data_IF_021492161314
#
_entry.id   IF_021492161314
#
_cell.length_a   1.000
_cell.length_b   1.000
_cell.length_c   1.000
_cell.angle_alpha   90.00
_cell.angle_beta   90.00
_cell.angle_gamma   90.00
#
_symmetry.space_group_name_H-M   'P 1'
#
loop_
_entity.id
_entity.type
_entity.pdbx_description
1 polymer ?
#
# COMPACT_ATOMS: atom_id res chain seq x y z
N UNK A 1 -38.45 -44.67 0.51
CA UNK A 1 -36.93 -44.48 0.33
C UNK A 1 -36.42 -43.48 -0.91
N UNK A 2 -36.96 -43.34 -1.37
CA UNK A 2 -36.44 -42.65 -2.43
C UNK A 2 -36.07 -40.58 -2.05
N UNK A 3 -37.41 -40.05 -1.17
CA UNK A 3 -37.72 -39.20 -0.66
C UNK A 3 -35.77 -38.81 0.11
N UNK A 4 -35.33 -39.95 0.99
CA UNK A 4 -34.72 -39.57 2.10
C UNK A 4 -33.07 -39.90 1.42
N UNK A 5 -32.71 -40.33 0.36
CA UNK A 5 -31.60 -40.67 -0.23
C UNK A 5 -31.21 -39.29 -1.22
N UNK A 6 -32.16 -38.52 -1.28
CA UNK A 6 -32.44 -36.87 -2.04
C UNK A 6 -32.44 -36.00 -1.01
N UNK A 7 -32.75 -35.96 0.52
CA UNK A 7 -32.10 -34.79 1.12
C UNK A 7 -31.30 -35.62 1.69
N UNK A 8 -30.39 -36.62 2.10
CA UNK A 8 -29.18 -36.92 2.41
C UNK A 8 -28.14 -36.31 1.16
N UNK A 9 -28.72 -36.25 0.21
CA UNK A 9 -27.49 -36.12 -0.97
C UNK A 9 -27.46 -34.51 -0.93
N UNK A 10 -28.69 -33.19 -1.00
CA UNK A 10 -28.63 -31.93 -0.83
C UNK A 10 -28.19 -31.80 0.82
N UNK A 11 -27.86 -32.66 2.00
CA UNK A 11 -27.50 -32.34 2.86
C UNK A 11 -26.01 -32.24 2.41
N UNK A 12 -25.69 -33.69 2.28
CA UNK A 12 -23.88 -33.76 1.50
C UNK A 12 -23.62 -32.37 0.68
N UNK A 13 -24.15 -31.75 -0.28
CA UNK A 13 -23.85 -31.00 -1.52
C UNK A 13 -23.78 -29.67 -0.36
N UNK A 14 -24.56 -29.13 0.49
CA UNK A 14 -24.32 -28.13 1.36
C UNK A 14 -23.30 -28.11 2.16
N UNK A 15 -23.16 -29.29 2.78
CA UNK A 15 -21.96 -29.07 3.61
C UNK A 15 -20.71 -28.84 3.18
N UNK A 16 -20.57 -29.82 1.39
CA UNK A 16 -19.25 -29.26 1.00
C UNK A 16 -18.99 -28.16 0.34
N UNK A 17 -20.37 -26.99 0.05
CA UNK A 17 -20.35 -26.14 -0.32
C UNK A 17 -19.91 -25.21 0.50
N UNK A 18 -20.10 -24.94 1.69
CA UNK A 18 -20.04 -24.39 3.46
C UNK A 18 -18.19 -24.70 3.27
N UNK A 19 -17.87 -26.11 3.29
CA UNK A 19 -16.66 -26.12 3.59
C UNK A 19 -15.33 -25.49 2.45
N UNK A 20 -16.13 -25.54 1.43
CA UNK A 20 -15.36 -25.04 0.15
C UNK A 20 -15.04 -23.46 0.31
N UNK A 21 -16.51 -22.70 1.03
CA UNK A 21 -16.51 -21.25 0.97
C UNK A 21 -15.43 -20.88 2.01
N UNK A 22 -15.51 -21.85 3.48
CA UNK A 22 -14.96 -21.51 4.34
C UNK A 22 -13.06 -21.56 3.92
N UNK A 23 -12.74 -23.10 3.26
CA UNK A 23 -11.61 -23.35 2.41
C UNK A 23 -10.78 -22.02 1.77
N UNK A 24 -11.70 -21.58 1.15
CA UNK A 24 -11.61 -19.92 0.62
C UNK A 24 -10.95 -18.98 1.18
N UNK A 25 -11.71 -19.08 2.39
CA UNK A 25 -11.63 -17.59 2.95
C UNK A 25 -10.61 -17.99 4.09
N UNK A 26 -10.10 -18.99 4.31
CA UNK A 26 -8.91 -18.98 4.99
C UNK A 26 -7.50 -19.68 4.02
N UNK A 27 -7.60 -19.51 2.75
CA UNK A 27 -6.60 -19.55 1.66
C UNK A 27 -6.53 -18.13 1.85
N UNK A 28 -7.27 -17.06 1.79
CA UNK A 28 -7.32 -15.62 1.79
C UNK A 28 -6.71 -15.12 2.66
N UNK A 29 -6.81 -15.57 3.87
CA UNK A 29 -6.23 -15.00 5.02
C UNK A 29 -5.12 -15.23 5.23
N UNK A 30 -4.42 -16.74 4.42
CA UNK A 30 -3.25 -17.19 4.59
C UNK A 30 -2.12 -16.04 3.59
N UNK A 31 -2.92 -15.87 2.40
CA UNK A 31 -2.29 -15.14 1.56
C UNK A 31 -1.98 -13.61 1.94
N UNK A 32 -3.10 -12.56 2.87
CA UNK A 32 -2.88 -11.69 3.51
C UNK A 32 -1.96 -11.34 4.82
N UNK A 33 -1.45 -12.66 5.32
CA UNK A 33 -0.75 -12.88 6.34
C UNK A 33 0.52 -12.71 5.94
N UNK A 34 0.77 -13.44 4.57
CA UNK A 34 1.80 -13.72 3.86
C UNK A 34 2.41 -12.96 3.32
N UNK A 35 1.41 -11.86 2.76
CA UNK A 35 1.87 -10.37 2.12
C UNK A 35 2.35 -9.73 3.47
N UNK A 36 1.49 -9.12 4.37
CA UNK A 36 1.84 -8.67 5.76
C UNK A 36 3.39 -8.78 6.36
N UNK A 37 3.80 -10.14 6.51
CA UNK A 37 5.25 -10.34 6.39
C UNK A 37 6.13 -10.26 5.78
N UNK A 38 5.89 -10.25 4.56
CA UNK A 38 6.81 -9.55 3.58
C UNK A 38 7.07 -8.06 4.00
N UNK A 39 6.12 -7.26 3.92
CA UNK A 39 5.92 -5.96 4.21
C UNK A 39 7.30 -5.71 5.42
N UNK A 40 6.83 -6.14 6.61
CA UNK A 40 7.16 -6.43 7.50
C UNK A 40 8.58 -6.59 7.63
N UNK A 41 9.42 -7.71 7.17
CA UNK A 41 10.65 -7.97 7.02
C UNK A 41 11.62 -7.20 5.85
N UNK A 42 10.94 -6.57 5.19
CA UNK A 42 11.54 -5.89 4.02
C UNK A 42 11.79 -4.62 4.52
N UNK A 43 10.92 -4.41 5.35
CA UNK A 43 10.84 -2.25 5.42
C UNK A 43 11.97 -2.67 7.39
N UNK A 44 11.51 -3.52 8.20
CA UNK A 44 11.98 -3.35 9.51
C UNK A 44 13.54 -4.05 9.31
N UNK A 45 13.56 -4.83 8.20
CA UNK A 45 15.09 -5.41 7.61
C UNK A 45 15.92 -4.43 7.40
N UNK A 46 15.00 -2.91 7.08
CA UNK A 46 16.21 -1.85 6.12
C UNK A 46 17.19 -1.08 7.25
N UNK A 47 18.32 -1.00 6.91
CA UNK A 47 19.24 -0.46 8.52
C UNK A 47 19.97 1.26 7.99
N UNK A 48 19.38 1.46 6.73
CA UNK A 48 19.79 2.92 6.27
C UNK A 48 18.06 3.01 5.66
N UNK A 49 18.43 4.42 5.44
CA UNK A 49 17.03 5.39 4.55
C UNK A 49 17.08 4.90 3.16
N UNK A 50 18.24 4.37 2.48
CA UNK A 50 18.15 4.34 1.06
C UNK A 50 17.79 2.79 0.89
N UNK A 51 17.74 1.98 2.06
CA UNK A 51 17.23 1.02 2.17
C UNK A 51 16.29 0.40 2.34
N UNK A 52 15.22 1.10 3.61
CA UNK A 52 13.83 1.50 3.48
C UNK A 52 13.10 2.00 2.19
N UNK A 53 14.05 2.80 1.25
CA UNK A 53 13.28 3.20 0.38
C UNK A 53 13.18 2.14 -0.92
N UNK A 54 13.91 1.54 -0.89
CA UNK A 54 14.37 0.10 -1.79
C UNK A 54 13.40 -0.57 -1.68
N UNK A 55 13.45 -0.85 -0.05
CA UNK A 55 12.20 -1.76 0.45
C UNK A 55 10.88 -1.87 0.09
N UNK A 56 10.58 -0.40 0.11
CA UNK A 56 9.01 0.28 -0.07
C UNK A 56 8.62 -0.28 -1.79
N UNK A 57 9.42 0.32 -2.55
CA UNK A 57 9.87 -0.12 -3.59
C UNK A 57 9.47 -1.07 -4.41
N UNK A 58 10.22 -1.86 -3.90
CA UNK A 58 10.29 -3.54 -4.06
C UNK A 58 8.77 -4.53 -3.45
N UNK A 59 8.61 -4.04 -2.66
CA UNK A 59 6.79 -4.12 -1.84
C UNK A 59 6.07 -3.84 -2.91
N UNK A 60 5.92 -2.39 -3.57
CA UNK A 60 5.14 -2.05 -4.64
C UNK A 60 5.40 -2.70 -5.97
N UNK A 61 6.34 -2.98 -6.27
CA UNK A 61 6.68 -3.48 -7.45
C UNK A 61 6.18 -5.28 -7.59
N UNK A 62 6.75 -6.00 -6.29
CA UNK A 62 6.55 -6.99 -6.35
C UNK A 62 5.62 -7.91 -5.56
N UNK A 63 4.65 -7.41 -4.63
CA UNK A 63 3.80 -7.75 -3.66
C UNK A 63 2.47 -6.97 -4.57
N UNK A 64 2.45 -5.28 -4.62
CA UNK A 64 1.41 -4.98 -4.90
C UNK A 64 0.95 -5.18 -6.87
N UNK A 65 1.70 -4.67 -7.17
CA UNK A 65 2.09 -5.35 -9.21
C UNK A 65 2.12 -4.08 -9.49
N UNK A 66 3.33 -3.35 -9.37
CA UNK A 66 3.00 -1.73 -10.14
C UNK A 66 4.45 -1.40 -10.80
N UNK A 67 4.15 -1.02 -12.26
CA UNK A 67 5.17 -0.61 -13.05
C UNK A 67 5.66 0.90 -12.95
N UNK A 68 4.67 1.86 -12.65
CA UNK A 68 4.33 3.08 -12.37
C UNK A 68 4.43 3.45 -10.98
N UNK A 69 5.06 4.19 -10.34
CA UNK A 69 5.18 4.68 -8.92
C UNK A 69 6.31 5.43 -8.31
N UNK A 70 6.06 6.67 -7.52
CA UNK A 70 7.32 7.52 -6.96
C UNK A 70 6.66 7.71 -5.94
N UNK A 71 8.09 7.43 -4.80
CA UNK A 71 8.03 8.07 -3.26
C UNK A 71 8.39 9.88 -3.17
N UNK A 72 7.67 10.15 -2.41
CA UNK A 72 8.26 11.39 -2.53
C UNK A 72 8.27 11.45 -0.58
N UNK A 73 9.27 12.28 -0.50
CA UNK A 73 9.54 13.05 1.14
C UNK A 73 9.10 14.24 1.17
N UNK A 74 8.34 14.70 2.63
CA UNK A 74 8.37 16.10 3.06
C UNK A 74 9.75 16.51 3.28
N UNK A 75 9.49 17.97 2.43
CA UNK A 75 10.93 18.89 2.46
C UNK A 75 10.24 19.83 2.52
N UNK A 76 11.70 21.20 2.91
CA UNK A 76 10.62 23.09 3.13
C UNK A 76 10.05 22.57 4.33
N UNK A 77 10.40 22.35 5.81
CA UNK A 77 9.44 22.22 6.99
C UNK A 77 7.93 21.92 6.64
N UNK A 78 8.12 20.72 5.58
CA UNK A 78 6.34 20.25 5.73
C UNK A 78 5.37 20.81 4.17
N UNK A 79 5.91 22.31 3.13
CA UNK A 79 5.30 22.61 2.50
C UNK A 79 5.87 21.72 1.11
N UNK A 80 6.53 21.13 0.78
CA UNK A 80 7.02 20.27 -0.76
C UNK A 80 6.82 18.87 -0.47
N UNK A 81 6.56 17.90 -1.32
CA UNK A 81 7.00 16.35 -1.80
C UNK A 81 8.28 16.77 -2.35
N UNK A 82 9.23 16.48 -2.01
CA UNK A 82 10.55 15.93 -3.14
C UNK A 82 10.47 14.30 -3.48
N UNK A 83 10.50 13.96 -4.49
CA UNK A 83 10.93 12.96 -5.47
C UNK A 83 11.99 12.37 -4.80
N UNK A 84 12.03 10.94 -4.53
CA UNK A 84 13.17 10.76 -3.85
C UNK A 84 13.53 9.61 -4.37
N UNK A 85 12.53 8.31 -4.85
CA UNK A 85 12.55 7.29 -5.46
C UNK A 85 11.20 7.21 -6.65
N UNK A 86 11.62 6.78 -8.07
CA UNK A 86 10.43 6.69 -8.78
C UNK A 86 10.75 5.34 -9.52
N UNK A 87 10.19 4.85 -10.28
CA UNK A 87 9.77 3.65 -11.09
C UNK A 87 8.68 3.94 -12.23
N UNK A 88 9.08 4.04 -14.09
CA UNK A 88 8.17 3.92 -14.91
C UNK A 88 7.69 5.36 -14.88
N UNK A 89 8.07 6.34 -14.29
CA UNK A 89 7.73 7.99 -13.96
C UNK A 89 8.90 9.04 -13.60
N UNK A 90 8.68 9.72 -14.30
CA UNK A 90 9.62 11.09 -14.08
C UNK A 90 8.94 12.16 -13.50
N UNK A 91 8.25 12.11 -11.80
CA UNK A 91 7.62 13.11 -10.84
C UNK A 91 8.96 14.32 -10.64
N UNK A 92 7.99 15.43 -10.39
CA UNK A 92 8.34 16.77 -10.30
C UNK A 92 8.13 16.88 -9.23
N UNK A 93 9.21 17.73 -8.34
CA UNK A 93 8.36 18.59 -6.73
C UNK A 93 6.66 19.33 -7.14
N UNK A 94 6.49 18.71 -6.00
CA UNK A 94 4.76 18.88 -5.38
C UNK A 94 4.47 19.62 -4.22
N UNK A 95 3.73 20.53 -4.56
CA UNK A 95 3.35 21.53 -3.22
C UNK A 95 2.45 20.31 -2.25
N UNK A 96 2.19 20.72 -0.79
CA UNK A 96 1.86 19.47 -0.15
C UNK A 96 0.44 20.63 -0.19
N UNK A 97 -0.80 20.00 -0.19
CA UNK A 97 -2.19 19.94 -0.69
C UNK A 97 -2.55 20.38 -1.96
N UNK A 98 -1.49 20.20 -3.39
CA UNK A 98 -1.75 20.31 -4.54
C UNK A 98 -1.59 19.01 -5.08
N UNK A 99 -2.79 19.45 -6.44
CA UNK A 99 -3.43 17.83 -6.67
C UNK A 99 -3.41 16.70 -5.92
N UNK A 100 -4.12 15.57 -6.51
CA UNK A 100 -3.78 14.45 -5.96
C UNK A 100 -3.18 13.73 -4.92
N UNK A 101 -2.02 13.89 -5.11
CA UNK A 101 -0.56 13.64 -4.42
C UNK A 101 -0.65 14.58 -3.22
N UNK A 102 -0.18 15.93 -3.39
CA UNK A 102 -0.23 16.66 -2.88
C UNK A 102 -1.40 16.76 -1.55
N UNK A 103 -2.96 16.46 -1.84
CA UNK A 103 -4.35 16.19 -1.40
C UNK A 103 -3.73 15.18 -0.05
N UNK A 104 -3.83 13.63 -0.81
CA UNK A 104 -3.40 12.98 0.16
C UNK A 104 -2.44 12.92 1.22
N UNK A 105 -1.31 13.67 1.09
CA UNK A 105 -0.30 14.58 2.09
C UNK A 105 -1.07 15.27 3.14
N UNK A 106 -1.70 16.34 2.68
CA UNK A 106 -1.99 17.06 3.22
C UNK A 106 -3.17 16.62 4.45
N UNK A 107 -4.10 15.97 3.73
CA UNK A 107 -5.08 14.91 4.59
C UNK A 107 -4.43 14.28 5.77
N UNK A 108 -3.47 13.34 5.21
CA UNK A 108 -2.64 12.44 6.02
C UNK A 108 -4.21 11.21 5.30
N UNK A 109 -4.49 11.05 4.56
CA UNK A 109 -5.82 9.95 4.06
C UNK A 109 -5.10 9.55 2.72
N UNK A 110 -5.07 8.21 2.83
CA UNK A 110 -4.82 7.61 1.18
C UNK A 110 -6.10 7.35 0.16
N UNK A 111 -5.55 7.14 -0.69
CA UNK A 111 -6.48 6.99 -1.68
C UNK A 111 -6.53 6.13 -2.80
N UNK A 112 -7.55 5.36 -3.35
CA UNK A 112 -7.14 4.36 -3.87
C UNK A 112 -8.36 4.36 -5.05
N UNK A 113 -8.14 3.83 -6.39
CA UNK A 113 -9.41 3.29 -7.64
C UNK A 113 -10.63 2.68 -6.43
N UNK A 114 -10.14 1.91 -5.18
CA UNK A 114 -11.34 1.18 -4.55
C UNK A 114 -12.59 2.27 -4.25
N UNK A 115 -12.30 3.59 -3.88
CA UNK A 115 -12.77 4.50 -3.17
C UNK A 115 -13.53 5.61 -4.23
N UNK A 116 -13.28 5.58 -5.78
CA UNK A 116 -13.76 5.85 -6.64
C UNK A 116 -13.05 6.53 -7.89
N UNK A 117 -13.57 6.81 -8.88
CA UNK A 117 -12.68 7.01 -10.67
C UNK A 117 -11.59 8.05 -9.82
N UNK A 118 -10.78 7.79 -10.66
CA UNK A 118 -9.63 9.00 -10.72
C UNK A 118 -9.71 10.40 -10.84
N UNK A 119 -9.21 10.70 -9.87
CA UNK A 119 -9.27 12.29 -9.95
C UNK A 119 -9.18 13.21 -11.72
N UNK A 120 -9.79 13.57 -11.62
CA UNK A 120 -9.24 14.78 -13.48
C UNK A 120 -7.79 14.85 -13.57
N UNK A 121 -7.45 15.10 -12.72
CA UNK A 121 -6.29 16.08 -12.85
C UNK A 121 -5.02 14.94 -13.06
N UNK A 122 -5.30 13.74 -12.58
CA UNK A 122 -4.20 12.67 -12.65
C UNK A 122 -5.11 11.59 -13.27
N UNK A 123 -6.04 11.16 -14.09
CA UNK A 123 -6.59 10.15 -14.45
C UNK A 123 -6.09 8.90 -14.18
N UNK A 124 -4.40 8.47 -14.63
CA UNK A 124 -3.90 7.56 -14.21
C UNK A 124 -3.45 7.15 -12.94
N UNK A 125 -3.94 7.90 -12.11
CA UNK A 125 -3.80 7.51 -10.67
C UNK A 125 -4.42 6.23 -10.05
N UNK A 126 -4.16 5.25 -9.54
CA UNK A 126 -4.54 4.39 -9.43
C UNK A 126 -4.47 4.37 -7.67
N UNK A 127 -3.42 4.33 -7.12
CA UNK A 127 -3.60 4.66 -5.57
C UNK A 127 -2.30 5.95 -5.16
N UNK A 128 -2.64 6.44 -4.08
CA UNK A 128 -1.98 6.84 -3.19
C UNK A 128 -2.14 6.97 -1.51
N UNK A 129 -0.89 6.31 -0.77
CA UNK A 129 -1.22 6.90 0.25
C UNK A 129 0.78 7.73 0.83
N UNK A 130 0.19 8.11 1.88
CA UNK A 130 0.74 9.13 2.89
C UNK A 130 1.31 7.99 3.93
N UNK A 131 3.29 8.17 3.92
CA UNK A 131 3.99 7.32 4.73
C UNK A 131 4.00 8.23 5.68
N UNK A 132 3.39 7.99 7.48
CA UNK A 132 3.45 8.59 8.39
C UNK A 132 4.26 7.94 9.24
N UNK A 133 4.43 8.27 10.68
CA UNK A 133 5.06 8.01 11.67
C UNK A 133 4.19 8.53 13.38
N UNK A 134 3.21 8.15 12.88
CA UNK A 134 1.91 8.16 14.27
C UNK A 134 1.21 10.01 13.67
N UNK A 135 1.10 11.04 14.07
CA UNK A 135 1.33 12.50 14.16
C UNK A 135 2.18 12.86 12.45
N UNK A 136 3.48 12.12 12.33
CA UNK A 136 4.19 12.37 11.30
C UNK A 136 4.32 12.46 10.27
N UNK A 137 4.14 13.26 9.30
CA UNK A 137 3.74 12.76 7.74
C UNK A 137 5.92 12.81 7.25
N UNK A 138 6.05 11.77 6.79
CA UNK A 138 7.51 11.31 6.18
C UNK A 138 7.14 11.73 4.95
N UNK A 139 6.78 11.23 4.44
CA UNK A 139 6.41 11.37 2.70
C UNK A 139 5.07 10.80 2.14
N UNK A 140 5.12 10.46 0.71
CA UNK A 140 3.87 9.99 0.09
C UNK A 140 4.43 8.67 -1.03
N UNK A 141 3.59 7.45 -0.75
CA UNK A 141 3.63 6.87 -1.96
C UNK A 141 2.67 6.91 -3.12
N UNK A 142 2.56 7.30 -4.37
CA UNK A 142 1.80 7.07 -5.85
C UNK A 142 2.27 6.16 -6.30
N UNK A 143 0.85 5.46 -7.15
CA UNK A 143 0.89 4.84 -7.85
C UNK A 143 0.38 4.74 -9.07
N UNK A 144 0.79 4.91 -10.40
CA UNK A 144 0.14 5.63 -11.28
C UNK A 144 -0.24 4.01 -12.32
N UNK A 145 0.40 2.94 -12.35
CA UNK A 145 -0.14 1.94 -13.36
C UNK A 145 0.75 0.43 -12.91
N UNK A 146 -0.49 -0.59 -12.94
CA UNK A 146 -0.46 -1.50 -12.49
C UNK A 146 0.33 -1.93 -13.53
N UNK A 147 1.21 -3.74 -13.49
CA UNK A 147 1.60 -4.59 -14.37
C UNK A 147 0.57 -5.09 -15.18
N UNK A 148 0.92 -5.61 -16.65
CA UNK A 148 0.25 -5.77 -17.68
C UNK A 148 -0.18 -7.08 -17.34
N UNK A 149 0.47 -8.08 -16.38
CA UNK A 149 0.01 -9.36 -15.65
C UNK A 149 -1.15 -9.12 -15.20
N UNK A 150 -1.14 -8.40 -13.60
CA UNK A 150 -1.84 -7.70 -12.73
C UNK A 150 -2.29 -6.73 -12.90
N UNK A 151 -3.48 -6.35 -13.71
CA UNK A 151 -4.20 -5.17 -14.36
C UNK A 151 -4.98 -4.38 -13.30
N UNK A 152 -5.51 -4.64 -12.08
CA UNK A 152 -6.82 -4.58 -10.86
C UNK A 152 -5.56 -4.81 -9.97
N UNK A 153 -6.20 -3.48 -9.16
CA UNK A 153 -5.67 -3.59 -7.83
C UNK A 153 -6.81 -3.54 -7.58
N UNK A 154 -6.50 -4.24 -5.96
CA UNK A 154 -7.94 -5.27 -5.13
C UNK A 154 -7.63 -4.85 -3.72
N UNK A 155 -8.59 -5.16 -2.84
CA UNK A 155 -8.64 -4.76 -1.17
C UNK A 155 -7.01 -5.56 -0.49
N UNK A 156 -6.63 -6.44 -0.73
CA UNK A 156 -5.19 -7.26 -0.89
C UNK A 156 -4.24 -6.41 -0.81
N UNK A 157 -4.18 -5.47 -2.31
CA UNK A 157 -3.40 -4.62 -2.52
C UNK A 157 -3.72 -2.77 -1.27
N UNK A 158 -4.63 -3.22 -1.34
CA UNK A 158 -5.13 -1.98 -0.27
C UNK A 158 -4.46 -2.20 1.14
N UNK A 159 -4.61 -3.34 1.33
CA UNK A 159 -3.94 -3.97 2.66
C UNK A 159 -2.90 -3.76 3.00
N UNK A 160 -1.81 -3.81 2.05
CA UNK A 160 -0.58 -3.96 1.85
C UNK A 160 0.11 -2.35 2.13
N UNK A 161 -0.66 -1.74 0.69
CA UNK A 161 -0.42 -0.01 1.35
C UNK A 161 -0.67 0.46 2.60
N UNK A 162 -1.82 0.10 2.83
CA UNK A 162 -2.01 0.26 4.50
C UNK A 162 -0.93 0.13 5.33
N UNK A 163 -0.64 -1.20 5.24
CA UNK A 163 0.37 -1.68 5.88
C UNK A 163 2.13 -0.63 5.83
N UNK A 164 2.16 -0.59 4.32
CA UNK A 164 3.23 0.78 3.57
C UNK A 164 3.46 1.87 4.47
N UNK A 165 2.12 2.64 4.69
CA UNK A 165 1.76 3.72 5.10
C UNK A 165 2.24 3.80 6.54
N UNK A 166 1.93 3.04 7.26
CA UNK A 166 2.03 2.99 8.60
C UNK A 166 4.10 2.30 8.62
N UNK A 167 4.11 1.46 8.41
CA UNK A 167 5.65 0.99 8.52
C UNK A 167 6.56 1.37 7.98
N UNK A 168 6.26 1.61 6.35
CA UNK A 168 7.16 2.53 5.60
C UNK A 168 8.02 3.94 6.13
N UNK A 169 6.37 4.70 7.26
CA UNK A 169 6.70 6.10 7.48
C UNK A 169 7.38 6.21 8.98
N UNK A 170 7.27 4.99 9.59
CA UNK A 170 7.32 4.49 10.59
C UNK A 170 9.40 4.45 10.64
N UNK A 171 9.86 3.59 9.51
CA UNK A 171 11.24 2.91 9.18
C UNK A 171 11.54 4.62 8.35
N UNK A 172 11.39 5.55 7.94
CA UNK A 172 11.85 6.54 7.47
C UNK A 172 12.22 7.63 8.15
N UNK A 173 11.34 7.67 9.37
CA UNK A 173 11.37 8.46 10.08
C UNK A 173 12.39 8.01 11.52
N UNK A 174 12.94 6.74 11.69
CA UNK A 174 13.83 6.16 11.86
C UNK A 174 15.30 6.70 11.85
N UNK A 175 15.19 6.50 10.41
CA UNK A 175 16.46 6.30 9.73
C UNK A 175 16.79 7.68 8.64
N UNK A 176 15.72 8.65 9.16
CA UNK A 176 15.96 10.15 8.78
C UNK A 176 16.92 10.65 9.39
N UNK A 177 18.17 11.25 8.85
CA UNK A 177 19.19 12.30 9.68
C UNK A 177 18.45 13.29 10.60
N UNK A 178 17.40 13.71 10.50
CA UNK A 178 16.59 15.32 11.09
C UNK A 178 16.27 13.94 12.89
N UNK A 179 15.97 12.67 12.63
CA UNK A 179 15.27 11.97 13.92
C UNK A 179 16.33 12.57 14.94
N UNK A 180 17.86 12.52 14.73
CA UNK A 180 18.34 12.95 16.18
C UNK A 180 18.51 14.49 16.89
N UNK A 181 18.22 15.21 15.62
CA UNK A 181 17.95 16.76 16.23
C UNK A 181 16.91 17.00 17.11
N UNK A 182 15.78 16.56 17.43
CA UNK A 182 14.41 16.98 17.98
C UNK A 182 14.71 16.71 19.48
N UNK A 183 15.40 15.93 19.83
CA UNK A 183 15.48 15.30 21.03
C UNK A 183 16.14 15.69 22.26
N UNK A 184 16.81 17.17 21.44
CA UNK A 184 17.91 17.67 22.75
C UNK A 184 17.42 19.34 22.51
N UNK A 185 16.20 19.47 22.12
CA UNK A 185 15.10 20.95 22.35
C UNK A 185 14.01 20.90 23.48
#
# INVERSE_FOLDING_TARGET
MTTERGRRAEGVGREEEALRERLAGLEQQVVELGNACVVMERVHGALDRGAVLLAIQDVVINVIGSEELAIFEVADGGRLLRPVQSFGVEPRELAVGAGPVGRAASERRAWTILDGAPPEEEPRLTAVAPLSAGPHLTGVVAIWRMLAHKPVFGEADRAVLELLSRHGGAALHLTSPHAGRRAAA
#
